data_IF_336138501881
#
_entry.id   IF_336138501881
#
_cell.length_a   1.000
_cell.length_b   1.000
_cell.length_c   1.000
_cell.angle_alpha   90.00
_cell.angle_beta   90.00
_cell.angle_gamma   90.00
#
_symmetry.space_group_name_H-M   'P 1'
#
loop_
_entity.id
_entity.type
_entity.pdbx_description
1 polymer ?
#
# COMPACT_ATOMS: atom_id res chain seq x y z
N UNK A 1 -0.13 -1.31 18.44
CA UNK A 1 -0.43 -1.50 16.74
C UNK A 1 -1.06 -3.21 16.75
N UNK A 2 -2.34 -3.43 16.46
CA UNK A 2 -2.42 -4.80 15.89
C UNK A 2 -1.95 -5.13 14.65
N UNK A 3 -1.42 -5.87 14.31
CA UNK A 3 -1.29 -6.46 12.51
C UNK A 3 -2.39 -6.53 11.75
N UNK A 4 -2.99 -6.08 10.66
CA UNK A 4 -4.12 -6.48 10.48
C UNK A 4 -3.79 -7.34 9.22
N UNK A 5 -2.69 -7.27 8.55
CA UNK A 5 -2.69 -8.17 7.58
C UNK A 5 -1.47 -7.88 6.61
N UNK A 6 -1.15 -8.71 6.11
CA UNK A 6 0.08 -8.33 5.19
C UNK A 6 -0.13 -8.36 3.60
N UNK A 7 -0.02 -7.74 2.72
CA UNK A 7 0.14 -8.25 1.12
C UNK A 7 1.12 -8.04 0.26
N UNK A 8 0.94 -9.00 -0.42
CA UNK A 8 2.17 -9.11 -1.94
C UNK A 8 1.49 -8.08 -2.86
N UNK A 9 2.61 -7.20 -3.46
CA UNK A 9 2.49 -6.02 -4.14
C UNK A 9 3.73 -6.23 -5.56
N UNK A 10 3.20 -6.62 -6.67
CA UNK A 10 4.42 -7.57 -7.77
C UNK A 10 4.92 -6.06 -8.63
N UNK A 11 6.33 -6.16 -8.98
CA UNK A 11 6.89 -4.71 -9.59
C UNK A 11 6.26 -4.39 -10.93
N UNK A 12 5.06 -5.23 -11.21
CA UNK A 12 4.64 -5.13 -12.56
C UNK A 12 3.25 -4.84 -12.92
N UNK A 13 1.91 -4.84 -11.45
CA UNK A 13 0.80 -4.37 -11.11
C UNK A 13 0.45 -3.14 -11.34
N UNK A 14 1.38 -1.88 -11.63
CA UNK A 14 0.76 -1.19 -11.77
C UNK A 14 0.33 -0.64 -10.12
N UNK A 15 -0.32 0.88 -9.99
CA UNK A 15 -0.87 1.02 -8.38
C UNK A 15 -1.89 0.02 -8.22
N UNK A 16 -1.96 -0.23 -7.10
CA UNK A 16 -2.28 -1.32 -6.40
C UNK A 16 -3.07 -0.87 -5.39
N UNK A 17 -4.70 -0.53 -5.32
CA UNK A 17 -5.81 -0.48 -4.12
C UNK A 17 -5.63 -1.48 -2.69
N UNK A 18 -4.89 -0.44 -1.77
CA UNK A 18 -4.40 -1.40 -0.65
C UNK A 18 -5.93 -2.44 0.17
N UNK A 19 -6.97 -1.52 -0.09
CA UNK A 19 -7.76 -1.63 0.20
C UNK A 19 -8.36 -2.84 -0.17
N UNK A 20 -8.77 -2.80 -1.77
CA UNK A 20 -9.33 -3.90 -2.49
C UNK A 20 -8.11 -5.21 -2.44
N UNK A 21 -7.00 -5.56 -2.45
CA UNK A 21 -6.09 -5.91 -2.33
C UNK A 21 -6.15 -6.66 -0.47
N UNK A 22 -6.17 -6.10 0.19
CA UNK A 22 -6.36 -6.83 1.47
C UNK A 22 -7.85 -7.18 1.49
N UNK A 23 -8.89 -6.84 1.19
CA UNK A 23 -10.46 -7.60 1.24
C UNK A 23 -9.96 -9.30 0.00
N UNK A 24 -9.47 -9.12 -0.75
CA UNK A 24 -8.75 -10.25 -1.65
C UNK A 24 -8.83 -11.73 -0.80
N UNK A 25 -7.89 -10.96 0.42
CA UNK A 25 -7.03 -12.18 1.19
C UNK A 25 -7.57 -11.99 2.51
N UNK A 26 -8.41 -11.12 2.91
CA UNK A 26 -8.94 -10.74 4.29
C UNK A 26 -9.98 -10.83 4.55
N UNK A 27 -11.39 -11.30 4.04
CA UNK A 27 -12.48 -11.89 4.13
C UNK A 27 -13.25 -10.64 4.60
N UNK A 28 -14.14 -9.65 4.08
CA UNK A 28 -14.90 -8.43 5.18
C UNK A 28 -13.69 -7.28 5.45
N UNK A 29 -12.48 -7.27 5.15
CA UNK A 29 -11.74 -6.05 5.36
C UNK A 29 -12.17 -4.84 4.74
N UNK A 30 -12.27 -3.68 4.90
CA UNK A 30 -11.87 -2.49 4.57
C UNK A 30 -11.36 -1.74 5.92
N UNK A 31 -11.59 -0.61 5.05
CA UNK A 31 -10.88 0.87 6.44
C UNK A 31 -11.73 1.40 6.81
N UNK A 32 -11.94 1.52 8.60
CA UNK A 32 -12.52 2.60 8.88
C UNK A 32 -12.56 4.29 8.77
N UNK A 33 -13.60 5.11 8.54
CA UNK A 33 -12.86 6.51 8.24
C UNK A 33 -12.71 6.91 9.44
N UNK A 34 -11.83 7.95 9.40
CA UNK A 34 -11.34 8.48 10.39
C UNK A 34 -10.28 7.88 11.28
N UNK A 35 -10.13 6.39 10.66
CA UNK A 35 -8.66 5.54 12.05
C UNK A 35 -7.52 6.07 10.68
N UNK A 36 -6.53 6.10 11.64
CA UNK A 36 -5.14 6.05 11.33
C UNK A 36 -4.36 4.39 11.35
N UNK A 37 -3.76 4.05 10.28
CA UNK A 37 -3.21 2.66 9.71
C UNK A 37 -1.58 3.39 9.34
N UNK A 38 -1.11 2.27 9.69
CA UNK A 38 0.46 2.20 9.75
C UNK A 38 1.03 1.43 8.58
N UNK A 39 1.73 1.93 7.38
CA UNK A 39 1.96 0.88 6.34
C UNK A 39 3.41 0.77 6.43
N UNK A 40 4.06 -0.33 7.35
CA UNK A 40 5.26 -0.80 6.98
C UNK A 40 5.54 -1.97 5.66
N UNK A 41 6.79 -1.56 4.49
CA UNK A 41 7.65 -2.30 3.68
C UNK A 41 8.68 -3.08 4.19
N UNK A 42 8.18 -3.96 3.53
CA UNK A 42 9.03 -5.47 3.70
C UNK A 42 9.73 -5.74 2.26
N UNK A 43 10.91 -5.00 2.04
CA UNK A 43 11.54 -5.34 1.09
C UNK A 43 12.48 -4.59 0.27
N UNK A 44 13.15 -4.65 -0.59
CA UNK A 44 14.27 -3.90 -1.05
C UNK A 44 14.15 -3.08 -2.07
N UNK A 45 12.71 -3.59 -2.67
CA UNK A 45 12.18 -2.48 -3.88
C UNK A 45 11.96 -1.15 -4.03
N UNK A 46 12.26 -0.07 -4.57
CA UNK A 46 11.48 0.83 -4.91
C UNK A 46 9.81 1.39 -4.67
N UNK A 47 9.42 2.05 -3.85
CA UNK A 47 7.66 1.49 -3.65
C UNK A 47 7.64 3.53 -3.52
N UNK A 48 6.40 3.42 -3.83
CA UNK A 48 5.29 4.79 -4.13
C UNK A 48 4.28 4.42 -2.92
N UNK A 49 3.62 5.10 -2.21
CA UNK A 49 2.30 5.27 -1.60
C UNK A 49 2.00 6.37 -1.32
N UNK A 50 0.82 6.65 -1.78
CA UNK A 50 -0.06 7.64 -1.85
C UNK A 50 -1.87 7.57 -1.56
N UNK A 51 -2.24 8.51 -1.20
CA UNK A 51 -3.35 8.76 -0.50
C UNK A 51 -4.41 9.55 -1.37
N UNK A 52 -5.65 8.99 -2.25
CA UNK A 52 -6.77 9.94 -2.52
C UNK A 52 -7.08 9.54 -3.99
N UNK A 53 -7.05 10.05 -4.60
CA UNK A 53 -7.71 9.45 -6.63
C UNK A 53 -6.58 8.59 -7.17
N UNK A 54 -7.02 7.45 -7.61
CA UNK A 54 -6.29 6.81 -9.02
C UNK A 54 -5.12 7.60 -9.43
N UNK A 55 -3.79 7.75 -9.30
CA UNK A 55 -2.71 8.32 -9.80
C UNK A 55 -2.70 8.46 -11.57
N UNK A 56 -2.78 9.69 -12.74
CA UNK A 56 -2.76 9.32 -13.80
C UNK A 56 -1.74 8.41 -14.49
N UNK A 57 -0.33 9.12 -13.91
CA UNK A 57 0.81 8.36 -15.01
C UNK A 57 1.92 7.81 -14.00
N UNK A 58 3.09 7.57 -14.47
CA UNK A 58 4.25 6.91 -14.16
C UNK A 58 5.35 7.95 -13.06
N UNK A 59 4.01 9.04 -12.28
CA UNK A 59 4.81 9.80 -10.99
C UNK A 59 5.24 9.13 -9.97
N UNK A 60 6.83 9.14 -9.65
CA UNK A 60 7.17 9.54 -8.10
C UNK A 60 7.83 8.15 -7.49
N UNK A 61 8.85 8.02 -8.09
CA UNK A 61 9.49 7.11 -6.68
C UNK A 61 10.64 7.85 -6.21
N UNK A 62 10.25 8.86 -5.03
CA UNK A 62 10.11 9.57 -4.41
C UNK A 62 10.48 8.55 -2.86
N UNK A 63 11.21 8.26 -2.24
CA UNK A 63 10.69 6.90 -1.34
C UNK A 63 9.83 7.73 -0.53
N UNK A 64 8.73 6.83 -0.15
CA UNK A 64 7.35 7.28 0.97
C UNK A 64 8.50 6.99 2.21
N UNK A 65 8.15 7.85 3.16
CA UNK A 65 8.52 7.45 4.47
C UNK A 65 8.35 6.53 5.17
N UNK A 66 8.77 5.58 5.50
CA UNK A 66 8.35 3.97 5.92
C UNK A 66 8.93 4.01 7.44
N UNK A 67 7.78 3.85 8.60
CA UNK A 67 7.05 3.42 8.15
C UNK A 67 5.61 4.76 7.46
N UNK A 68 4.98 4.54 6.56
CA UNK A 68 3.77 5.34 5.83
C UNK A 68 2.52 5.07 6.94
N UNK A 69 2.00 6.67 7.24
CA UNK A 69 0.97 7.05 8.11
C UNK A 69 -0.36 7.28 7.18
N UNK A 70 -1.29 6.53 7.00
CA UNK A 70 -2.78 6.99 6.41
C UNK A 70 -3.76 7.07 7.49
N UNK A 71 -3.89 8.12 6.88
CA UNK A 71 -5.67 8.28 7.64
C UNK A 71 -6.85 8.06 6.62
N UNK A 72 -8.08 7.13 7.15
CA UNK A 72 -9.03 6.83 6.04
C UNK A 72 -9.70 8.21 5.92
N UNK A 73 -10.04 8.45 5.08
CA UNK A 73 -11.70 9.07 4.89
C UNK A 73 -11.91 9.07 3.62
N UNK A 74 -13.34 9.08 3.98
CA UNK A 74 -14.42 8.37 2.79
C UNK A 74 -14.34 8.65 1.54
N UNK A 75 -13.61 9.69 1.24
CA UNK A 75 -13.36 9.98 -0.48
C UNK A 75 -12.00 9.80 -0.89
N UNK A 76 -10.82 9.28 0.19
CA UNK A 76 -9.58 8.60 -0.11
C UNK A 76 -9.51 7.04 -0.42
N UNK A 77 -8.47 6.65 -1.45
CA UNK A 77 -8.07 5.45 -1.13
C UNK A 77 -6.61 4.86 -1.24
N UNK A 78 -5.87 4.04 -1.12
CA UNK A 78 -4.59 3.71 -0.93
C UNK A 78 -4.05 3.24 -1.59
N UNK A 79 -3.22 3.51 -2.49
CA UNK A 79 -2.77 3.21 -3.74
C UNK A 79 -1.16 2.85 -3.26
N UNK A 80 -1.04 1.44 -3.36
CA UNK A 80 0.77 1.09 -3.45
C UNK A 80 0.88 0.64 -4.99
N UNK A 81 2.22 1.34 -5.36
CA UNK A 81 3.09 0.70 -6.18
C UNK A 81 4.63 0.36 -6.14
N UNK A 82 5.05 -0.75 -6.76
CA UNK A 82 6.23 -1.23 -6.67
C UNK A 82 6.77 -1.19 -8.33
N UNK A 83 7.93 -0.66 -7.58
CA UNK A 83 9.46 -0.78 -9.14
C UNK A 83 10.09 -1.98 -9.10
N UNK A 84 9.71 -3.13 -9.84
CA UNK A 84 10.41 -4.37 -9.96
C UNK A 84 12.20 -3.45 -10.14
N UNK A 85 12.90 -4.35 -9.12
CA UNK A 85 14.58 -3.78 -9.02
C UNK A 85 14.96 -5.29 -8.98
N UNK A 86 15.65 -5.93 -9.67
CA UNK A 86 16.19 -7.18 -9.88
C UNK A 86 17.41 -7.34 -8.15
N UNK A 87 17.14 -8.32 -7.56
CA UNK A 87 16.24 -9.60 -7.68
C UNK A 87 14.89 -10.00 -7.34
N UNK A 88 14.09 -8.68 -7.03
CA UNK A 88 13.32 -8.72 -5.97
C UNK A 88 11.76 -8.47 -6.99
N UNK A 89 11.07 -9.01 -7.01
CA UNK A 89 10.06 -9.02 -8.05
C UNK A 89 8.60 -8.42 -7.33
N UNK A 90 8.44 -8.43 -6.27
CA UNK A 90 7.35 -7.98 -5.30
C UNK A 90 8.29 -7.67 -4.17
N UNK A 91 6.86 -7.07 -3.43
CA UNK A 91 6.97 -6.41 -1.87
C UNK A 91 6.53 -7.38 -1.17
N UNK A 92 5.87 -7.37 -0.01
CA UNK A 92 5.48 -7.18 1.24
C UNK A 92 4.86 -5.70 1.63
N UNK A 93 3.53 -5.47 2.13
CA UNK A 93 3.64 -4.38 2.82
C UNK A 93 2.24 -5.24 3.76
N UNK A 94 3.11 -4.67 4.71
CA UNK A 94 2.23 -4.92 6.17
C UNK A 94 1.22 -3.55 6.76
N UNK A 95 0.20 -3.95 6.88
CA UNK A 95 -0.64 -2.75 7.56
C UNK A 95 -1.23 -3.35 9.01
N UNK A 96 -0.92 -2.47 10.04
CA UNK A 96 -1.18 -2.21 11.25
C UNK A 96 -2.20 -1.26 12.07
N UNK A 97 -3.15 -1.41 12.74
CA UNK A 97 -3.69 -0.11 13.60
C UNK A 97 -2.57 0.59 14.56
#
# INVERSE_FOLDING_TARGET
>A
MANLGIIEIYGNEGWVDAEVKMAEKYEGFAFEAGKQYTLQVIGNNKICITDGTTPEEEEGFEKSKDPFAYTHAASTKLFVKCKYQRPFTSIHVNIAD
#
